data_IF_012307575160
#
_entry.id   IF_012307575160
#
_cell.length_a   1.000
_cell.length_b   1.000
_cell.length_c   1.000
_cell.angle_alpha   90.00
_cell.angle_beta   90.00
_cell.angle_gamma   90.00
#
_symmetry.space_group_name_H-M   'P 1'
#
loop_
_entity.id
_entity.type
_entity.pdbx_description
1 polymer ?
#
# COMPACT_ATOMS: atom_id res chain seq x y z
N UNK A 1 10.57 14.93 21.13
CA UNK A 1 10.17 13.76 19.95
C UNK A 1 9.98 13.03 20.40
N UNK A 2 8.69 12.27 20.80
CA UNK A 2 8.43 10.48 21.45
C UNK A 2 8.42 10.25 20.09
N UNK A 3 9.39 9.14 20.24
CA UNK A 3 9.68 8.02 19.19
C UNK A 3 8.31 7.04 19.46
N UNK A 4 6.60 7.24 18.58
CA UNK A 4 5.87 6.62 18.08
C UNK A 4 6.31 5.34 18.36
N UNK A 5 5.70 4.29 19.33
CA UNK A 5 5.78 3.15 19.80
C UNK A 5 5.30 2.22 18.22
N UNK A 6 5.68 2.22 17.63
CA UNK A 6 5.17 1.70 16.46
C UNK A 6 4.91 0.24 16.50
N UNK A 7 2.96 -0.09 16.14
CA UNK A 7 2.48 -1.55 16.21
C UNK A 7 2.63 -1.84 15.33
N UNK A 8 3.68 -3.26 15.57
CA UNK A 8 3.94 -4.34 14.65
C UNK A 8 3.24 -5.09 14.68
N UNK A 9 3.06 -6.25 13.75
CA UNK A 9 2.21 -7.51 13.85
C UNK A 9 3.17 -8.54 12.95
N UNK A 10 3.24 -9.73 14.11
CA UNK A 10 3.83 -10.87 13.10
C UNK A 10 3.15 -11.68 11.75
N UNK A 11 4.08 -12.42 11.28
CA UNK A 11 3.20 -13.09 9.83
C UNK A 11 1.90 -14.18 10.72
N UNK A 12 1.62 -14.31 11.76
CA UNK A 12 0.98 -15.45 12.54
C UNK A 12 -0.20 -14.92 12.78
N UNK A 13 -0.04 -13.07 13.67
CA UNK A 13 -0.83 -12.40 13.84
C UNK A 13 -1.79 -11.95 12.57
N UNK A 14 -1.14 -11.66 11.41
CA UNK A 14 -1.96 -11.20 10.07
C UNK A 14 -2.74 -12.32 9.44
N UNK A 15 -1.99 -13.87 9.44
CA UNK A 15 -2.82 -14.53 8.87
C UNK A 15 -4.45 -15.02 10.13
N UNK A 16 -3.86 -14.91 11.74
CA UNK A 16 -5.19 -14.67 12.24
C UNK A 16 -6.39 -13.73 11.69
N UNK A 17 -5.90 -12.69 11.53
CA UNK A 17 -6.83 -11.32 11.04
C UNK A 17 -7.44 -11.76 10.04
N UNK A 18 -7.09 -12.57 8.59
CA UNK A 18 -7.50 -12.67 7.82
C UNK A 18 -8.17 -13.60 7.73
N UNK A 19 -8.33 -14.63 8.52
CA UNK A 19 -9.57 -15.40 8.65
C UNK A 19 -10.76 -14.98 10.03
N UNK A 20 -10.18 -14.33 10.27
CA UNK A 20 -10.96 -14.21 11.91
C UNK A 20 -11.60 -12.84 11.85
N UNK A 21 -11.01 -12.05 10.98
CA UNK A 21 -11.65 -10.64 10.89
C UNK A 21 -11.75 -10.01 9.28
N UNK A 22 -11.87 -10.90 8.44
CA UNK A 22 -11.69 -10.26 6.94
C UNK A 22 -12.68 -9.21 6.84
N UNK A 23 -13.86 -8.70 7.39
CA UNK A 23 -14.80 -7.25 6.91
C UNK A 23 -14.56 -6.30 7.67
N UNK A 24 -13.18 -6.29 9.06
CA UNK A 24 -13.05 -5.30 9.46
C UNK A 24 -11.49 -4.98 9.26
N UNK A 25 -10.57 -5.84 8.53
CA UNK A 25 -9.17 -5.56 7.96
C UNK A 25 -8.94 -5.12 7.03
N UNK A 26 -8.07 -4.07 7.08
CA UNK A 26 -7.56 -3.77 5.81
C UNK A 26 -6.33 -3.46 5.66
N UNK A 27 -5.63 -4.27 4.59
CA UNK A 27 -4.45 -4.22 4.31
C UNK A 27 -4.10 -4.06 3.04
N UNK A 28 -2.92 -3.40 3.64
CA UNK A 28 -2.15 -2.27 1.93
C UNK A 28 -0.60 -2.85 2.09
N UNK A 29 -0.43 -2.80 0.49
CA UNK A 29 0.93 -3.50 0.26
C UNK A 29 1.63 -1.81 -0.28
N UNK A 30 2.52 -1.84 0.47
CA UNK A 30 3.42 -0.81 -0.33
C UNK A 30 4.65 -1.37 -1.18
N UNK A 31 4.41 -2.21 -1.46
CA UNK A 31 5.58 -2.75 -2.59
C UNK A 31 5.44 -2.12 -3.98
N UNK A 32 6.42 -1.66 -4.85
CA UNK A 32 5.84 -1.28 -6.67
C UNK A 32 5.34 -2.43 -6.83
N UNK A 33 4.54 -1.45 -8.07
CA UNK A 33 3.55 -2.76 -8.82
C UNK A 33 3.78 -3.74 -9.56
N UNK A 34 5.35 -3.69 -9.64
CA UNK A 34 5.65 -5.50 -10.27
C UNK A 34 5.61 -6.40 -9.15
N UNK A 35 6.07 -5.94 -8.18
CA UNK A 35 6.21 -7.11 -7.03
C UNK A 35 5.00 -7.17 -6.64
N UNK A 36 4.05 -6.70 -6.38
CA UNK A 36 2.44 -6.93 -5.99
C UNK A 36 1.71 -7.63 -7.31
N UNK A 37 2.10 -6.88 -8.33
CA UNK A 37 1.68 -8.18 -9.72
C UNK A 37 2.10 -9.90 -9.64
N UNK A 38 3.67 -9.84 -9.33
CA UNK A 38 3.66 -11.09 -9.07
C UNK A 38 3.62 -12.10 -7.68
N UNK A 39 2.84 -10.91 -7.06
CA UNK A 39 2.24 -11.86 -5.71
C UNK A 39 2.28 -11.17 -4.55
N UNK A 40 0.82 -11.30 -3.82
CA UNK A 40 0.39 -9.86 -2.65
C UNK A 40 -0.26 -11.23 -1.64
N UNK A 41 -0.17 -10.03 -0.89
CA UNK A 41 -1.72 -11.14 0.45
C UNK A 41 -2.78 -11.01 0.13
N UNK A 42 -3.98 -12.01 0.34
CA UNK A 42 -4.40 -12.15 -0.40
C UNK A 42 -5.69 -10.56 -0.28
N UNK A 43 -6.52 -10.40 -0.93
CA UNK A 43 -7.44 -8.90 -0.62
C UNK A 43 -6.52 -7.98 -0.06
N UNK A 44 -5.43 -7.63 0.13
CA UNK A 44 -4.53 -6.20 0.14
C UNK A 44 -4.77 -5.94 -1.38
N UNK A 45 -4.24 -4.42 -1.11
CA UNK A 45 -4.02 -3.21 -1.92
C UNK A 45 -2.91 -2.88 -2.31
N UNK A 46 -2.90 -2.33 -2.90
CA UNK A 46 -1.73 -1.70 -4.03
C UNK A 46 -1.81 -0.31 -3.23
N UNK A 47 -0.36 0.29 -1.92
CA UNK A 47 -0.85 1.69 -2.08
C UNK A 47 -0.08 2.52 -3.16
N UNK A 48 0.57 1.81 -4.06
CA UNK A 48 0.96 2.61 -5.28
C UNK A 48 -0.22 3.84 -6.36
N UNK A 49 -1.13 4.31 -5.25
CA UNK A 49 -1.94 5.21 -5.85
C UNK A 49 -0.90 5.89 -6.82
N UNK A 50 -2.08 6.30 -8.19
CA UNK A 50 -1.60 6.38 -9.36
C UNK A 50 -0.58 7.30 -8.73
N UNK A 51 1.03 8.27 -9.65
CA UNK A 51 1.58 8.83 -9.98
C UNK A 51 0.68 10.36 -9.04
N UNK A 52 -0.24 10.85 -9.18
CA UNK A 52 -0.81 11.49 -9.11
C UNK A 52 -1.21 12.12 -7.69
N UNK A 53 -1.86 11.09 -7.29
CA UNK A 53 -2.43 10.63 -5.67
C UNK A 53 -0.90 10.42 -5.18
N UNK A 54 0.18 9.73 -5.36
CA UNK A 54 1.75 9.82 -4.69
C UNK A 54 1.95 11.20 -4.17
N UNK A 55 2.39 11.98 -5.64
CA UNK A 55 2.49 13.68 -5.18
C UNK A 55 1.32 14.13 -4.69
N UNK A 56 0.26 14.18 -4.41
CA UNK A 56 -0.84 14.93 -3.71
C UNK A 56 -0.65 14.10 -2.02
N UNK A 57 0.07 13.24 -1.88
CA UNK A 57 0.21 12.77 -0.73
C UNK A 57 1.84 13.68 -0.19
N UNK A 58 2.17 13.59 -0.30
CA UNK A 58 3.60 14.06 -0.51
C UNK A 58 3.66 15.60 -0.23
N UNK A 59 3.28 15.86 -1.02
CA UNK A 59 2.90 17.41 -1.42
C UNK A 59 1.89 18.12 -0.19
N UNK A 60 1.03 16.94 0.44
CA UNK A 60 0.35 17.39 1.44
C UNK A 60 -0.99 17.76 1.03
N UNK A 61 -1.30 17.34 -0.41
CA UNK A 61 -2.34 17.90 -0.89
C UNK A 61 -3.43 17.19 -0.94
N UNK A 62 -3.54 16.05 -0.37
CA UNK A 62 -4.79 14.46 -0.02
C UNK A 62 -5.04 15.13 1.15
N UNK A 63 -6.70 15.10 0.88
CA UNK A 63 -7.26 15.10 2.41
C UNK A 63 -7.50 13.80 3.64
N UNK A 64 -7.43 13.51 4.16
CA UNK A 64 -7.54 11.79 5.03
C UNK A 64 -8.37 11.27 4.99
N UNK A 65 -10.29 11.83 4.75
CA UNK A 65 -11.06 11.45 4.19
C UNK A 65 -10.64 10.99 2.62
N UNK A 66 -10.36 11.47 1.87
CA UNK A 66 -9.92 11.35 0.66
C UNK A 66 -8.93 10.05 0.40
N UNK A 67 -7.90 9.78 0.86
CA UNK A 67 -6.88 8.98 1.38
C UNK A 67 -7.61 7.52 1.36
N UNK A 68 -8.60 7.80 2.56
CA UNK A 68 -9.01 6.83 3.42
C UNK A 68 -10.24 6.07 2.39
N UNK A 69 -11.07 6.92 1.72
CA UNK A 69 -11.91 6.30 0.56
C UNK A 69 -11.22 5.79 -0.28
N UNK A 70 -9.91 6.59 -0.91
CA UNK A 70 -9.50 6.04 -2.16
C UNK A 70 -8.85 4.14 -1.34
N UNK A 71 -8.29 4.21 -0.09
CA UNK A 71 -8.07 3.16 0.54
C UNK A 71 -9.13 1.88 0.40
N UNK A 72 -10.40 2.34 0.66
CA UNK A 72 -11.34 1.57 1.36
C UNK A 72 -12.08 1.06 -0.03
N UNK A 73 -12.09 1.98 -0.85
CA UNK A 73 -12.71 1.47 -2.50
C UNK A 73 -12.01 1.11 -3.09
N UNK A 74 -10.79 0.68 -3.14
CA UNK A 74 -10.08 -0.16 -3.83
C UNK A 74 -9.96 -1.46 -3.27
N UNK A 75 -10.89 -2.22 -2.20
CA UNK A 75 -10.92 -3.33 -1.08
C UNK A 75 -11.67 -4.00 -1.86
N UNK A 76 -11.45 -5.18 -1.71
CA UNK A 76 -12.13 -6.22 -3.23
C UNK A 76 -13.01 -7.01 -2.29
N UNK A 77 -13.41 -6.67 -0.50
CA UNK A 77 -14.13 -7.32 0.34
C UNK A 77 -15.92 -6.27 0.69
N UNK A 78 -16.59 -6.61 1.12
CA UNK A 78 -17.72 -5.80 1.82
C UNK A 78 -16.91 -5.00 3.11
N UNK A 79 -16.28 -4.60 3.14
CA UNK A 79 -16.02 -4.01 4.50
C UNK A 79 -17.50 -3.33 4.85
N UNK A 80 -17.50 -3.50 6.60
CA UNK A 80 -18.17 -3.00 7.27
C UNK A 80 -17.80 -1.28 7.65
N UNK A 81 -18.58 -0.36 6.66
CA UNK A 81 -18.57 0.95 6.51
C UNK A 81 -18.48 1.53 8.02
N UNK A 82 -19.64 1.55 8.60
CA UNK A 82 -19.84 1.79 10.16
C UNK A 82 -18.30 1.60 10.47
N UNK A 83 -17.99 -0.06 11.11
CA UNK A 83 -16.96 -0.14 12.09
C UNK A 83 -15.95 0.21 11.87
N UNK A 84 -15.12 0.39 12.69
CA UNK A 84 -13.58 1.09 13.05
C UNK A 84 -12.95 -0.55 12.00
N UNK A 85 -11.58 0.06 11.85
CA UNK A 85 -10.84 -0.80 10.76
C UNK A 85 -9.20 -1.60 11.63
N UNK A 86 -9.30 -1.90 11.25
CA UNK A 86 -7.68 -2.53 11.76
C UNK A 86 -6.81 -2.63 10.70
N UNK A 87 -5.78 -1.33 10.23
CA UNK A 87 -4.98 -1.20 8.99
C UNK A 87 -3.76 -2.00 8.87
N UNK A 88 -2.98 -2.72 8.30
CA UNK A 88 -1.99 -3.55 8.29
C UNK A 88 -1.12 -2.92 7.17
N UNK A 89 -0.03 -1.96 6.97
CA UNK A 89 0.85 -1.93 6.71
C UNK A 89 2.00 -2.73 6.40
N UNK A 90 2.42 -2.98 4.63
CA UNK A 90 3.55 -4.21 4.79
C UNK A 90 4.20 -3.42 3.14
N UNK A 91 5.32 -3.47 3.52
CA UNK A 91 6.87 -3.81 2.13
C UNK A 91 7.88 -4.39 2.66
N UNK A 92 8.59 -4.90 1.30
CA UNK A 92 9.77 -5.57 1.35
C UNK A 92 10.72 -4.64 1.99
N UNK A 93 11.77 -5.14 3.02
CA UNK A 93 12.69 -4.27 3.31
C UNK A 93 13.86 -4.28 1.50
N UNK A 94 13.85 -2.85 1.77
CA UNK A 94 14.82 -2.54 0.51
C UNK A 94 16.13 -3.51 1.35
N UNK A 95 16.37 -4.50 0.12
CA UNK A 95 17.89 -4.88 0.31
C UNK A 95 18.92 -4.17 -0.29
N UNK A 96 19.74 -3.42 0.28
CA UNK A 96 20.63 -2.56 -0.10
C UNK A 96 21.16 -2.69 -1.79
N UNK A 97 20.59 -2.65 -2.45
CA UNK A 97 20.52 -2.70 -4.57
C UNK A 97 22.15 -2.09 -4.37
N UNK A 98 22.88 -3.27 -4.66
CA UNK A 98 24.23 -2.99 -4.85
C UNK A 98 24.35 -1.57 -5.63
N UNK A 99 25.27 -0.48 -5.80
CA UNK A 99 25.67 1.05 -5.99
C UNK A 99 25.74 0.67 -7.28
N UNK A 100 24.27 0.99 -8.38
CA UNK A 100 24.27 1.12 -9.37
C UNK A 100 23.64 2.93 -9.66
N UNK A 101 24.75 3.96 -9.42
CA UNK A 101 24.26 5.36 -9.72
C UNK A 101 23.15 5.50 -10.60
N UNK A 102 21.76 5.42 -10.07
CA UNK A 102 20.71 5.76 -11.43
C UNK A 102 20.83 7.39 -11.27
N UNK A 103 20.84 7.90 -12.18
CA UNK A 103 20.72 9.69 -12.22
C UNK A 103 19.60 9.84 -11.33
N UNK A 104 19.56 11.11 -10.62
CA UNK A 104 18.50 11.45 -9.78
C UNK A 104 17.77 12.04 -10.96
N UNK A 105 16.32 11.54 -11.55
CA UNK A 105 15.17 11.94 -11.76
C UNK A 105 14.38 12.42 -11.05
N UNK A 106 13.60 13.44 -10.79
CA UNK A 106 12.29 13.85 -10.15
C UNK A 106 11.46 13.01 -10.41
N UNK A 107 11.48 11.61 -10.67
CA UNK A 107 11.10 10.60 -10.59
C UNK A 107 11.34 9.21 -10.33
N UNK A 108 12.50 10.04 -8.95
CA UNK A 108 13.21 8.75 -8.27
C UNK A 108 11.71 8.11 -7.55
N UNK A 109 11.10 6.72 -7.29
CA UNK A 109 10.49 6.42 -6.57
C UNK A 109 10.47 6.12 -5.16
N UNK A 110 9.74 7.25 -4.43
CA UNK A 110 10.10 7.47 -2.68
C UNK A 110 9.95 6.41 -2.59
N UNK A 111 11.09 6.18 -1.14
CA UNK A 111 11.29 4.94 -0.93
C UNK A 111 9.99 4.09 -0.32
N UNK A 112 9.40 3.17 0.13
CA UNK A 112 8.62 2.39 0.48
C UNK A 112 8.38 2.48 1.87
N UNK A 113 9.52 2.68 2.64
CA UNK A 113 9.29 3.02 4.00
C UNK A 113 8.83 4.76 4.07
N UNK A 114 9.16 5.72 2.99
CA UNK A 114 8.79 6.93 2.86
C UNK A 114 7.01 6.76 2.91
N UNK A 115 6.85 5.82 2.26
CA UNK A 115 5.54 5.59 1.98
C UNK A 115 4.73 5.03 2.96
N UNK A 116 5.46 4.44 3.45
CA UNK A 116 4.85 3.35 5.13
C UNK A 116 4.36 4.73 6.26
N UNK A 117 5.71 5.64 6.02
CA UNK A 117 5.52 6.12 7.61
C UNK A 117 4.55 7.27 7.53
N UNK A 118 4.34 8.22 6.21
CA UNK A 118 3.41 8.68 5.54
C UNK A 118 2.43 8.33 5.82
N UNK A 119 1.98 7.25 5.23
CA UNK A 119 0.30 6.50 5.50
C UNK A 119 0.18 6.17 7.09
N UNK A 120 1.11 5.85 7.75
CA UNK A 120 1.23 5.57 9.27
C UNK A 120 0.48 6.86 10.14
N UNK A 121 1.64 8.11 9.62
CA UNK A 121 1.47 8.73 10.42
C UNK A 121 0.01 9.58 10.41
N UNK A 122 -0.39 10.05 8.94
CA UNK A 122 -1.68 10.25 8.72
C UNK A 122 -3.05 9.74 9.07
N UNK A 123 -2.93 8.24 9.02
CA UNK A 123 -3.96 7.31 9.27
C UNK A 123 -4.28 6.87 10.71
N UNK A 124 -3.43 7.18 11.83
CA UNK A 124 -2.87 6.93 12.68
C UNK A 124 -4.13 7.90 13.51
N UNK A 125 -4.13 9.08 13.15
CA UNK A 125 -4.50 10.25 13.85
C UNK A 125 -6.12 10.44 13.90
N UNK A 126 -6.57 9.40 12.50
CA UNK A 126 -8.20 9.30 12.11
C UNK A 126 -8.66 8.37 13.22
N UNK A 127 -10.42 8.88 13.29
CA UNK A 127 -11.04 7.89 13.85
C UNK A 127 -11.44 6.55 13.33
N UNK A 128 -11.34 6.33 11.57
CA UNK A 128 -11.60 5.17 11.32
C UNK A 128 -11.05 3.82 11.55
N UNK A 129 -9.29 4.29 11.99
CA UNK A 129 -8.41 2.85 12.19
C UNK A 129 -9.14 2.37 13.84
N UNK A 130 -9.51 1.13 14.41
CA UNK A 130 -8.94 1.25 15.93
C UNK A 130 -7.43 0.86 15.85
N UNK A 131 -6.53 0.25 15.08
CA UNK A 131 -5.27 0.38 15.20
C UNK A 131 -4.42 0.52 14.05
N UNK A 132 -3.45 1.33 13.71
CA UNK A 132 -2.86 1.28 12.28
C UNK A 132 -1.07 0.38 12.85
N UNK A 133 -0.76 -1.16 12.29
CA UNK A 133 0.15 -2.10 12.22
C UNK A 133 0.96 -1.92 11.34
N UNK A 134 2.05 -2.18 11.73
CA UNK A 134 3.32 -2.98 10.62
C UNK A 134 3.73 -4.29 10.46
N UNK A 135 3.58 -4.81 9.64
CA UNK A 135 3.85 -6.53 9.15
C UNK A 135 5.23 -6.34 9.19
N UNK A 136 5.76 -7.51 10.14
CA UNK A 136 7.20 -7.82 10.74
C UNK A 136 8.06 -8.62 9.71
N UNK A 137 9.05 -8.15 9.31
CA UNK A 137 10.38 -8.89 8.85
C UNK A 137 9.92 -9.39 7.10
N UNK A 138 10.77 -9.76 6.51
CA UNK A 138 10.77 -10.30 5.00
C UNK A 138 9.74 -11.60 4.87
N UNK A 139 8.80 -12.46 5.60
CA UNK A 139 7.71 -13.63 6.12
C UNK A 139 6.88 -12.97 4.86
N UNK A 140 7.07 -12.08 4.50
CA UNK A 140 5.75 -11.87 3.07
C UNK A 140 6.06 -13.01 2.06
N UNK A 141 7.18 -13.85 1.90
CA UNK A 141 7.45 -14.85 0.95
C UNK A 141 6.79 -16.18 1.05
N UNK A 142 6.76 -16.35 2.80
CA UNK A 142 5.66 -17.48 3.63
C UNK A 142 4.23 -17.57 2.87
N UNK A 143 3.65 -16.40 3.42
CA UNK A 143 2.39 -15.89 3.35
C UNK A 143 1.67 -15.73 2.26
N UNK A 144 2.72 -15.37 0.83
CA UNK A 144 2.78 -15.50 -0.21
C UNK A 144 2.51 -16.42 -1.07
N UNK A 145 2.28 -17.46 -0.07
CA UNK A 145 2.42 -19.37 -0.66
C UNK A 145 1.33 -19.36 0.03
N UNK A 146 0.70 -19.02 0.90
CA UNK A 146 -0.86 -19.71 1.68
C UNK A 146 -1.92 -19.07 1.31
N UNK A 147 -1.58 -17.20 1.38
CA UNK A 147 -2.79 -16.72 0.93
C UNK A 147 -2.62 -16.05 -0.90
N UNK A 148 -2.15 -16.92 -1.39
CA UNK A 148 -1.76 -16.25 -3.13
C UNK A 148 -3.26 -16.35 -3.58
N UNK A 149 -2.98 -14.96 -4.43
CA UNK A 149 -4.27 -14.97 -5.38
C UNK A 149 -3.41 -15.36 -6.56
N UNK A 150 -4.40 -16.50 -7.57
CA UNK A 150 -3.96 -17.32 -8.55
C UNK A 150 -4.08 -16.23 -9.13
N UNK A 151 -2.74 -16.21 -10.55
CA UNK A 151 -3.11 -15.09 -11.98
C UNK A 151 -4.53 -15.06 -12.14
N UNK A 152 -5.40 -14.48 -12.37
CA UNK A 152 -6.53 -14.28 -13.00
C UNK A 152 -7.91 -12.76 -13.14
N UNK A 153 -7.29 -11.99 -11.82
CA UNK A 153 -8.36 -10.69 -12.02
C UNK A 153 -6.71 -9.29 -11.75
N UNK A 154 -6.42 -9.22 -12.91
CA UNK A 154 -5.94 -8.14 -12.95
C UNK A 154 -6.64 -7.30 -14.59
N UNK A 155 -7.65 -6.48 -14.06
CA UNK A 155 -8.58 -6.16 -14.84
C UNK A 155 -8.89 -4.88 -14.23
N UNK A 156 -8.59 -3.47 -13.70
CA UNK A 156 -8.46 -2.58 -13.78
C UNK A 156 -7.84 -1.85 -12.99
N UNK A 157 -7.09 -0.89 -13.32
CA UNK A 157 -6.39 0.12 -13.48
C UNK A 157 -5.35 0.83 -14.20
N UNK A 158 -5.04 0.07 -15.31
CA UNK A 158 -4.39 0.54 -16.85
C UNK A 158 -5.48 1.47 -17.63
N UNK A 159 -5.73 2.34 -17.10
CA UNK A 159 -6.42 3.31 -17.96
C UNK A 159 -6.25 4.73 -17.27
N UNK A 160 -4.77 5.42 -17.28
CA UNK A 160 -4.56 6.79 -17.70
C UNK A 160 -3.17 6.99 -17.96
N UNK A 161 -2.98 6.93 -18.89
CA UNK A 161 -1.46 7.61 -19.12
C UNK A 161 -0.87 7.03 -20.81
N UNK A 162 -1.23 7.93 -21.57
CA UNK A 162 -0.27 8.23 -22.48
C UNK A 162 -1.27 9.25 -23.60
N UNK A 163 -1.32 10.37 -23.54
CA UNK A 163 -1.38 11.11 -24.95
C UNK A 163 -0.35 11.86 -24.93
N UNK A 164 0.96 11.95 -25.19
CA UNK A 164 1.94 12.11 -26.10
C UNK A 164 2.04 11.96 -27.52
N UNK A 165 0.61 12.44 -28.37
CA UNK A 165 1.04 12.38 -29.61
C UNK A 165 1.94 13.80 -29.98
N UNK A 166 2.77 13.69 -30.15
CA UNK A 166 3.41 14.69 -31.32
C UNK A 166 2.97 14.58 -32.35
N UNK A 167 2.22 16.04 -33.59
CA UNK A 167 2.61 15.82 -34.70
C UNK A 167 2.50 17.28 -35.14
N UNK A 168 4.07 17.76 -35.09
CA UNK A 168 4.57 17.71 -36.80
C UNK A 168 3.81 18.60 -37.65
N UNK A 169 4.67 19.74 -38.02
CA UNK A 169 4.82 20.53 -39.72
C UNK A 169 4.22 20.29 -39.93
N UNK A 170 3.01 21.15 -40.37
CA UNK A 170 3.25 21.36 -42.01
C UNK A 170 1.99 22.74 -42.30
#
# INVERSE_FOLDING_TARGET
MTVLDTVTLSSCGLAALIREAPDTTLIVDCRGFTEYNESHVRHSMNAFFSKLIRRRLFENKLDDNCLIHQLMSCSTGCMKMDEKLDLVLYAEEDKPRGNKRRIASCNAPESTAKIMRVLRERLEDTDKFRSVMVLEGTVIRGMLREFRVNRGCVSQQLEYGDHTSKLSDS
#
